data_IF_420797421740
#
_entry.id   IF_420797421740
#
_cell.length_a   1.000
_cell.length_b   1.000
_cell.length_c   1.000
_cell.angle_alpha   90.00
_cell.angle_beta   90.00
_cell.angle_gamma   90.00
#
_symmetry.space_group_name_H-M   'P 1'
#
loop_
_entity.id
_entity.type
_entity.pdbx_description
1 polymer ?
#
# COMPACT_ATOMS: atom_id res chain seq x y z
N UNK A 1 -0.32 -1.37 -11.75
CA UNK A 1 -1.21 -2.25 -10.44
C UNK A 1 -0.39 -4.20 -11.52
N UNK A 2 -0.24 -5.12 -11.14
CA UNK A 2 -0.56 -6.34 -11.52
C UNK A 2 -2.19 -7.12 -11.22
N UNK A 3 -2.47 -7.66 -12.31
CA UNK A 3 -3.63 -8.21 -12.30
C UNK A 3 -4.16 -9.10 -10.79
N UNK A 4 -3.18 -9.30 -10.10
CA UNK A 4 -3.67 -9.99 -8.71
C UNK A 4 -3.62 -8.69 -7.69
N UNK A 5 -3.66 -7.37 -7.98
CA UNK A 5 -3.89 -6.58 -7.26
C UNK A 5 -2.34 -5.90 -6.17
N UNK A 6 -1.44 -6.66 -7.28
CA UNK A 6 0.34 -6.42 -6.43
C UNK A 6 0.39 -4.75 -6.69
N UNK A 7 1.34 -4.27 -5.94
CA UNK A 7 2.00 -3.04 -5.84
C UNK A 7 2.87 -3.26 -5.78
N UNK A 8 4.36 -3.04 -6.69
CA UNK A 8 5.50 -2.78 -6.66
C UNK A 8 6.39 -1.54 -5.69
N UNK A 9 6.65 -1.86 -4.83
CA UNK A 9 7.74 -0.81 -4.44
C UNK A 9 8.89 -0.77 -4.67
N UNK A 10 9.58 0.26 -5.20
CA UNK A 10 10.60 0.94 -5.61
C UNK A 10 11.75 0.41 -4.53
N UNK A 11 12.74 0.12 -4.78
CA UNK A 11 14.00 -0.02 -3.74
C UNK A 11 14.73 1.24 -2.56
N UNK A 12 14.27 2.56 -3.39
CA UNK A 12 14.43 3.88 -2.66
C UNK A 12 13.56 3.92 -1.66
N UNK A 13 12.61 3.68 -1.46
CA UNK A 13 11.20 3.79 -0.85
C UNK A 13 10.73 2.57 0.13
N UNK A 14 11.18 1.36 -0.47
CA UNK A 14 11.71 0.20 0.64
C UNK A 14 12.68 0.83 1.60
N UNK A 15 14.02 1.27 1.12
CA UNK A 15 15.18 1.22 2.39
C UNK A 15 14.75 2.62 3.15
N UNK A 16 14.24 3.66 2.63
CA UNK A 16 13.24 4.58 3.69
C UNK A 16 12.24 4.22 4.60
N UNK A 17 11.37 3.46 4.06
CA UNK A 17 10.64 2.97 4.98
C UNK A 17 11.05 2.06 5.70
N UNK A 18 11.85 1.59 5.78
CA UNK A 18 12.37 -0.05 6.62
C UNK A 18 12.12 -1.14 6.51
N UNK A 19 11.29 -1.37 4.90
CA UNK A 19 10.57 -2.27 4.71
C UNK A 19 11.22 -3.80 4.68
N UNK A 20 10.96 -4.73 5.44
CA UNK A 20 11.53 -6.10 5.86
C UNK A 20 10.87 -7.14 5.02
N UNK A 21 11.17 -7.84 5.03
CA UNK A 21 10.79 -9.20 3.80
C UNK A 21 9.32 -9.80 5.24
N UNK A 22 8.49 -10.47 5.40
CA UNK A 22 7.61 -10.80 6.21
C UNK A 22 7.08 -9.90 7.04
N UNK A 23 7.38 -8.67 7.07
CA UNK A 23 6.98 -7.75 7.73
C UNK A 23 4.97 -7.43 7.77
N UNK A 24 4.55 -7.10 8.42
CA UNK A 24 2.87 -7.11 8.13
C UNK A 24 2.52 -5.09 8.30
N UNK A 25 1.73 -4.86 7.46
CA UNK A 25 1.61 -3.34 6.98
C UNK A 25 0.03 -3.51 7.20
N UNK A 26 -0.46 -2.53 7.42
CA UNK A 26 -1.41 -2.05 8.12
C UNK A 26 -1.80 -1.40 5.98
N UNK A 27 -3.38 -1.78 5.78
CA UNK A 27 -3.86 -0.87 4.43
C UNK A 27 -5.22 -0.53 4.26
N UNK A 28 -5.28 0.54 4.47
CA UNK A 28 -6.28 1.24 4.33
C UNK A 28 -7.10 2.56 3.72
N UNK A 29 -8.38 2.61 3.66
CA UNK A 29 -8.81 3.97 2.87
C UNK A 29 -9.10 4.52 3.67
N UNK A 30 -8.57 6.08 3.22
CA UNK A 30 -8.65 7.74 4.05
C UNK A 30 -8.57 8.14 2.69
N UNK A 31 -9.61 9.50 2.99
CA UNK A 31 -9.66 10.50 2.04
C UNK A 31 -9.65 10.28 -0.01
N UNK A 32 -9.89 9.11 -0.18
CA UNK A 32 -9.90 8.25 -1.55
C UNK A 32 -8.85 8.17 -1.67
N UNK A 33 -7.95 7.37 -1.27
CA UNK A 33 -6.30 7.54 -1.19
C UNK A 33 -6.01 5.90 -0.20
N UNK A 34 -5.29 5.60 -0.65
CA UNK A 34 -4.52 3.89 -0.09
C UNK A 34 -3.45 4.44 0.56
N UNK A 35 -3.52 4.20 2.32
CA UNK A 35 -2.87 4.33 3.32
C UNK A 35 -2.38 3.30 3.75
N UNK A 36 -0.90 2.65 3.58
CA UNK A 36 -0.13 1.89 3.81
C UNK A 36 0.96 2.26 5.33
N UNK A 37 0.66 1.54 6.29
CA UNK A 37 1.52 2.13 7.26
C UNK A 37 1.74 0.64 8.20
N UNK A 38 3.02 0.55 8.75
CA UNK A 38 3.62 -0.54 9.86
C UNK A 38 2.34 -0.63 10.73
N UNK A 39 1.79 -1.85 11.23
CA UNK A 39 1.39 -2.01 12.44
C UNK A 39 1.69 -1.68 13.89
N UNK A 40 1.04 -0.95 14.17
CA UNK A 40 1.80 -0.31 15.72
C UNK A 40 0.94 -1.45 17.00
N UNK A 41 -0.48 -2.22 16.41
CA UNK A 41 -1.09 -2.48 17.53
C UNK A 41 -1.45 -3.87 16.46
N UNK A 42 -1.27 -5.14 17.82
CA UNK A 42 -0.67 -6.30 17.18
C UNK A 42 -2.20 -7.05 17.28
N UNK A 43 -3.61 -6.06 17.34
CA UNK A 43 -5.06 -6.59 17.58
C UNK A 43 -5.20 -5.85 15.88
N UNK A 44 -4.63 -5.38 14.99
CA UNK A 44 -5.30 -5.15 13.48
C UNK A 44 -5.56 -6.22 13.03
N UNK A 45 -7.35 -5.94 12.09
CA UNK A 45 -7.73 -7.46 11.56
C UNK A 45 -7.04 -7.09 10.50
N UNK A 46 -6.59 -5.93 9.89
CA UNK A 46 -6.33 -5.60 8.42
C UNK A 46 -4.73 -5.70 8.59
N UNK A 47 -4.22 -7.13 8.87
CA UNK A 47 -2.95 -7.17 8.56
C UNK A 47 -2.61 -7.63 6.98
N UNK A 48 -1.60 -7.09 6.15
CA UNK A 48 -0.98 -7.61 4.90
C UNK A 48 0.09 -8.26 5.10
N UNK A 49 0.81 -9.05 4.27
CA UNK A 49 2.40 -8.80 4.50
C UNK A 49 3.04 -8.81 3.51
N UNK A 50 3.91 -7.80 3.53
CA UNK A 50 5.00 -7.35 2.66
C UNK A 50 5.66 -8.56 2.33
N UNK A 51 5.50 -9.20 0.89
CA UNK A 51 6.67 -10.13 -0.14
C UNK A 51 6.67 -9.46 -0.47
N UNK A 52 8.04 -10.62 -1.00
CA UNK A 52 8.71 -10.59 -2.63
C UNK A 52 8.65 -8.84 -3.46
N UNK A 53 9.15 -7.48 -2.62
CA UNK A 53 8.86 -6.66 -3.01
C UNK A 53 7.82 -5.88 -3.32
N UNK A 54 6.78 -6.31 -2.93
CA UNK A 54 5.36 -6.19 -3.15
C UNK A 54 4.22 -5.82 -2.19
N UNK A 55 3.51 -5.32 -2.15
CA UNK A 55 2.17 -5.09 -1.65
C UNK A 55 1.04 -5.82 -2.32
N UNK A 56 0.51 -6.24 -1.67
CA UNK A 56 -1.07 -6.38 -2.17
C UNK A 56 -1.83 -6.02 -1.81
N UNK A 57 -2.90 -5.10 -2.53
CA UNK A 57 -3.75 -4.52 -2.47
C UNK A 57 -5.09 -5.40 -2.10
N UNK A 58 -5.88 -5.20 -0.98
CA UNK A 58 -7.10 -5.69 -0.85
C UNK A 58 -7.99 -5.56 -2.10
N UNK A 59 -8.81 -6.57 -2.20
CA UNK A 59 -9.95 -7.12 -3.33
C UNK A 59 -10.83 -5.97 -2.96
N UNK A 60 -10.90 -5.50 -1.69
CA UNK A 60 -12.34 -5.06 -1.18
C UNK A 60 -11.92 -3.15 -1.26
N UNK A 61 -10.48 -2.96 -1.06
CA UNK A 61 -10.59 -1.57 -1.34
C UNK A 61 -9.94 -1.45 -2.99
N UNK A 62 -9.64 -2.27 -3.70
CA UNK A 62 -9.65 -2.12 -4.66
C UNK A 62 -10.82 -1.60 -5.70
N UNK A 63 -12.24 -2.83 -4.78
CA UNK A 63 -13.33 -2.42 -5.46
C UNK A 63 -14.03 -1.09 -4.93
N UNK A 64 -13.91 -0.67 -3.65
CA UNK A 64 -14.21 0.74 -3.07
C UNK A 64 -13.29 1.92 -3.79
N UNK A 65 -12.50 1.65 -4.30
CA UNK A 65 -11.94 3.09 -4.87
C UNK A 65 -11.99 2.56 -6.48
N UNK A 66 -12.33 1.47 -7.23
CA UNK A 66 -12.36 1.31 -8.67
C UNK A 66 -11.19 1.35 -9.40
N UNK A 67 -10.47 0.34 -8.35
CA UNK A 67 -8.68 0.34 -9.03
C UNK A 67 -9.04 -0.74 -10.00
N UNK A 68 -8.39 -0.66 -11.09
CA UNK A 68 -7.72 -1.81 -12.19
C UNK A 68 -6.25 -1.54 -12.28
N UNK A 69 -5.84 -3.26 -13.19
CA UNK A 69 -4.38 -2.94 -13.29
C UNK A 69 -3.91 -1.67 -14.42
N UNK A 70 -5.21 -0.70 -15.12
CA UNK A 70 -4.32 0.37 -15.57
C UNK A 70 -5.02 1.72 -14.94
N UNK A 71 -5.52 1.27 -13.99
CA UNK A 71 -5.24 2.25 -13.18
C UNK A 71 -3.51 3.44 -13.20
N UNK A 72 -3.29 4.55 -13.40
CA UNK A 72 -2.30 5.45 -13.18
C UNK A 72 -2.77 5.65 -11.28
N UNK A 73 -1.19 5.41 -10.09
CA UNK A 73 -1.41 5.61 -9.18
C UNK A 73 -0.14 6.14 -8.43
N UNK A 74 -0.01 7.69 -8.29
CA UNK A 74 0.75 8.49 -7.68
C UNK A 74 0.86 7.80 -5.85
N UNK A 75 2.21 7.61 -5.84
CA UNK A 75 3.28 6.95 -4.52
C UNK A 75 3.58 8.04 -3.53
N UNK A 76 3.30 8.34 -2.79
CA UNK A 76 4.03 9.63 -1.94
C UNK A 76 4.41 9.02 -0.81
N UNK A 77 5.44 9.26 -0.09
CA UNK A 77 5.72 8.61 1.48
C UNK A 77 5.74 9.97 2.19
N UNK A 78 5.48 9.44 3.06
CA UNK A 78 4.78 10.61 4.34
C UNK A 78 5.76 10.14 5.27
N UNK A 79 7.24 11.20 5.44
CA UNK A 79 8.05 11.72 5.99
C UNK A 79 7.96 10.93 7.89
N UNK A 80 6.96 11.42 8.67
CA UNK A 80 6.59 11.75 9.74
C UNK A 80 6.19 10.85 10.16
N UNK A 81 5.28 9.74 9.39
CA UNK A 81 4.80 8.77 9.99
C UNK A 81 5.33 7.15 9.45
N UNK A 82 6.22 7.15 8.70
CA UNK A 82 7.09 5.79 7.77
C UNK A 82 5.67 5.65 7.08
N UNK A 83 4.46 6.18 6.65
CA UNK A 83 3.66 5.67 5.68
C UNK A 83 3.80 6.37 4.31
N UNK A 84 2.92 5.12 3.58
CA UNK A 84 2.57 5.66 2.17
C UNK A 84 1.36 5.78 1.96
N UNK A 85 1.07 6.73 1.57
CA UNK A 85 -0.32 7.72 0.59
C UNK A 85 0.22 7.27 -1.12
N UNK A 86 -1.26 6.43 -1.60
CA UNK A 86 -1.24 5.97 -2.63
C UNK A 86 -2.82 7.01 -3.37
N UNK A 87 -2.46 7.80 -4.10
CA UNK A 87 -3.62 8.36 -4.99
C UNK A 87 -3.95 7.96 -5.93
N UNK A 88 -5.19 7.60 -6.17
CA UNK A 88 -5.49 7.81 -7.84
C UNK A 88 -5.30 8.88 -8.50
N UNK A 89 -4.67 8.67 -9.50
CA UNK A 89 -4.80 9.82 -10.52
C UNK A 89 -6.39 9.19 -11.59
N UNK A 90 -6.97 10.49 -11.35
CA UNK A 90 -8.05 11.19 -12.40
C UNK A 90 -7.62 11.34 -13.60
N UNK A 91 -7.90 11.10 -14.93
CA UNK A 91 -7.34 11.74 -15.89
C UNK A 91 -9.15 12.65 -16.47
#
# INVERSE_FOLDING_TARGET
>A
MTKTGQLYIPKGLRQYLNFKEEMFLCIYVENNSIIIEHILDENSHNKFVYHGNKITVPVEIQRILGITKDTNLLVTPVCDFKKLVINILSC
#
